data_IF_409489118569
#
_entry.id   IF_409489118569
#
_cell.length_a   1.000
_cell.length_b   1.000
_cell.length_c   1.000
_cell.angle_alpha   90.00
_cell.angle_beta   90.00
_cell.angle_gamma   90.00
#
_symmetry.space_group_name_H-M   'P 1'
#
loop_
_entity.id
_entity.type
_entity.pdbx_description
1 polymer ?
#
# COMPACT_ATOMS: atom_id res chain seq x y z
N UNK A 1 -2.73 -7.81 -28.29
CA UNK A 1 -1.49 -8.58 -28.16
C UNK A 1 -1.19 -8.88 -26.78
N UNK A 2 -1.25 -9.69 -26.31
CA UNK A 2 -1.10 -10.06 -24.93
C UNK A 2 0.23 -9.30 -24.17
N UNK A 3 0.19 -9.22 -23.02
CA UNK A 3 1.34 -8.15 -22.22
C UNK A 3 2.28 -9.61 -22.13
N UNK A 4 3.91 -10.05 -22.98
CA UNK A 4 4.84 -10.07 -22.77
C UNK A 4 5.21 -11.10 -21.64
N UNK A 5 5.13 -10.04 -20.33
CA UNK A 5 5.55 -10.05 -19.51
C UNK A 5 4.43 -10.93 -18.17
N UNK A 6 3.02 -11.08 -19.02
CA UNK A 6 2.35 -11.66 -17.79
C UNK A 6 2.38 -13.35 -17.31
N UNK A 7 3.66 -13.77 -17.73
CA UNK A 7 3.81 -14.98 -17.48
C UNK A 7 4.90 -14.88 -16.67
N UNK A 8 5.69 -13.95 -16.35
CA UNK A 8 6.78 -14.01 -15.19
C UNK A 8 6.51 -13.39 -13.92
N UNK A 9 7.14 -14.01 -12.91
CA UNK A 9 7.00 -14.11 -11.41
C UNK A 9 6.47 -12.72 -11.06
N UNK A 10 5.58 -12.69 -9.91
CA UNK A 10 5.41 -11.17 -9.47
C UNK A 10 6.26 -10.25 -9.44
N UNK A 11 6.21 -8.78 -10.22
CA UNK A 11 7.14 -8.26 -10.08
C UNK A 11 7.03 -7.44 -8.71
N UNK A 12 8.47 -7.45 -7.86
CA UNK A 12 8.11 -6.73 -6.56
C UNK A 12 8.75 -5.48 -6.90
N UNK A 13 8.25 -4.07 -6.44
CA UNK A 13 8.54 -2.89 -6.25
C UNK A 13 9.71 -2.68 -5.03
N UNK A 14 10.41 -1.80 -5.35
CA UNK A 14 11.15 -1.35 -4.35
C UNK A 14 10.33 0.19 -3.86
N UNK A 15 10.92 0.50 -2.56
CA UNK A 15 10.13 1.44 -2.20
C UNK A 15 9.79 2.87 -2.81
N UNK A 16 10.97 3.42 -3.26
CA UNK A 16 10.63 4.43 -4.62
C UNK A 16 9.92 3.91 -5.58
N UNK A 17 10.02 2.87 -6.17
CA UNK A 17 8.51 2.31 -7.34
C UNK A 17 7.77 2.81 -6.98
N UNK A 18 7.70 1.71 -5.77
CA UNK A 18 5.96 1.61 -5.23
C UNK A 18 5.19 2.72 -5.13
N UNK A 19 6.22 4.05 -4.20
CA UNK A 19 5.82 5.42 -4.03
C UNK A 19 5.58 5.84 -5.16
N UNK A 20 5.88 5.96 -6.03
CA UNK A 20 5.85 6.76 -7.47
C UNK A 20 4.23 5.84 -8.18
N UNK A 21 4.37 4.46 -8.30
CA UNK A 21 2.89 3.67 -8.68
C UNK A 21 1.62 4.41 -7.53
N UNK A 22 2.11 4.54 -6.34
CA UNK A 22 1.15 5.00 -5.40
C UNK A 22 0.80 6.78 -5.85
N UNK A 23 1.69 7.11 -6.41
CA UNK A 23 1.85 8.89 -6.75
C UNK A 23 1.79 9.72 -5.23
N UNK A 24 2.66 9.12 -4.16
CA UNK A 24 3.01 9.57 -2.75
C UNK A 24 4.76 9.72 -2.72
N UNK A 25 4.31 10.40 -1.66
CA UNK A 25 5.90 10.95 -1.62
C UNK A 25 6.93 9.45 -0.91
N UNK A 26 8.77 8.95 -1.69
CA UNK A 26 8.78 8.13 -0.26
C UNK A 26 8.85 8.03 1.16
N UNK A 27 9.09 9.37 1.41
CA UNK A 27 8.65 9.26 2.85
C UNK A 27 7.65 9.45 3.36
N UNK A 28 6.50 9.64 2.72
CA UNK A 28 5.21 9.16 3.07
C UNK A 28 4.62 7.82 2.99
N UNK A 29 5.93 6.91 2.59
CA UNK A 29 5.24 5.59 2.05
C UNK A 29 6.29 5.12 3.57
N UNK A 30 7.50 5.38 3.70
CA UNK A 30 8.18 4.83 4.90
C UNK A 30 7.55 4.89 5.91
N UNK A 31 7.25 6.42 6.24
CA UNK A 31 6.02 6.34 7.16
C UNK A 31 4.71 5.96 8.03
N UNK A 32 4.11 5.39 6.40
CA UNK A 32 2.84 4.65 6.45
C UNK A 32 3.96 3.11 7.26
N UNK A 33 4.76 2.49 6.39
CA UNK A 33 5.40 1.28 6.98
C UNK A 33 5.75 1.58 8.41
N UNK A 34 6.48 2.46 8.95
CA UNK A 34 6.91 2.59 10.23
C UNK A 34 5.40 2.64 11.18
N UNK A 35 4.07 3.22 10.81
CA UNK A 35 2.74 2.96 11.62
C UNK A 35 1.80 2.02 11.33
N UNK A 36 2.42 0.94 10.33
CA UNK A 36 1.76 0.23 10.28
C UNK A 36 0.45 0.32 9.41
N UNK A 37 0.06 1.47 8.90
CA UNK A 37 -0.87 1.94 8.22
C UNK A 37 -0.97 2.14 6.53
N UNK A 38 0.07 1.10 5.94
CA UNK A 38 0.62 0.94 4.58
C UNK A 38 0.24 -0.32 3.89
N UNK A 39 0.33 -0.40 2.30
CA UNK A 39 0.21 -1.37 2.15
C UNK A 39 1.11 -2.57 2.40
N UNK A 40 0.94 -4.18 3.13
CA UNK A 40 1.97 -4.60 2.91
C UNK A 40 3.10 -5.22 2.27
N UNK A 41 3.95 -4.84 2.94
CA UNK A 41 5.96 -4.77 2.72
C UNK A 41 6.00 -6.08 2.83
N UNK A 42 7.09 -6.81 2.44
CA UNK A 42 8.01 -8.36 2.47
C UNK A 42 9.31 -7.38 2.46
N UNK A 43 10.19 -8.25 3.75
CA UNK A 43 11.24 -7.58 4.08
C UNK A 43 12.28 -8.99 3.67
N UNK A 44 13.06 -8.73 2.71
CA UNK A 44 14.04 -9.58 1.73
C UNK A 44 15.38 -9.59 1.57
N UNK A 45 16.49 -10.13 2.45
CA UNK A 45 17.69 -9.79 2.65
C UNK A 45 18.09 -8.38 3.08
N UNK A 46 17.36 -8.04 3.97
CA UNK A 46 17.64 -5.98 4.40
C UNK A 46 16.73 -5.48 3.31
N UNK A 47 16.08 -5.94 2.19
CA UNK A 47 15.66 -4.38 1.20
C UNK A 47 13.89 -5.09 1.66
N UNK A 48 13.99 -4.01 1.30
CA UNK A 48 11.96 -3.89 1.73
C UNK A 48 11.31 -4.10 0.53
N UNK A 49 10.42 -4.75 -0.20
CA UNK A 49 9.81 -4.63 -1.49
C UNK A 49 8.55 -5.54 -1.48
N UNK A 50 7.62 -4.29 -2.11
CA UNK A 50 6.43 -4.04 -2.49
C UNK A 50 5.45 -5.33 -3.39
N UNK A 51 4.91 -6.13 -3.54
CA UNK A 51 3.94 -6.55 -4.31
C UNK A 51 3.59 -5.98 -5.15
N UNK A 52 2.45 -5.79 -6.13
CA UNK A 52 1.97 -4.74 -7.21
C UNK A 52 0.72 -5.31 -6.77
N UNK A 53 0.16 -6.77 -6.70
CA UNK A 53 -1.20 -6.97 -6.08
C UNK A 53 -1.30 -6.52 -4.59
N UNK A 54 -0.13 -6.50 -3.54
CA UNK A 54 -0.67 -5.51 -2.20
C UNK A 54 -0.82 -4.15 -2.22
N UNK A 55 -0.49 -3.17 -2.99
CA UNK A 55 -0.36 -2.15 -3.31
C UNK A 55 -2.04 -1.52 -3.95
N UNK A 56 -2.31 -2.20 -4.92
CA UNK A 56 -3.22 -2.48 -5.84
C UNK A 56 -4.79 -2.82 -4.57
N UNK A 57 -4.45 -4.29 -3.40
CA UNK A 57 -5.18 -4.06 -2.84
C UNK A 57 -5.59 -2.95 -1.29
N UNK A 58 -4.80 -2.23 -1.32
CA UNK A 58 -4.14 -1.21 -0.24
C UNK A 58 -5.12 -0.06 -0.95
N UNK A 59 -5.14 0.11 -2.29
CA UNK A 59 -5.61 1.08 -2.68
C UNK A 59 -7.13 1.13 -2.76
N UNK A 60 -7.76 -0.32 -3.03
CA UNK A 60 -9.05 -0.85 -3.31
C UNK A 60 -9.70 -0.04 -1.44
N UNK A 61 -8.89 -0.73 -0.40
CA UNK A 61 -9.49 -0.18 0.58
C UNK A 61 -10.12 1.58 0.84
N UNK A 62 -8.79 2.25 0.29
CA UNK A 62 -9.49 3.28 0.19
C UNK A 62 -10.37 4.34 -1.02
N UNK A 63 -10.79 2.90 -1.76
CA UNK A 63 -11.42 3.73 -3.46
C UNK A 63 -12.74 3.75 -2.83
N UNK A 64 -13.61 5.21 -3.28
CA UNK A 64 -15.05 5.33 -2.72
C UNK A 64 -15.24 6.18 -4.26
N UNK A 65 -16.79 5.94 -4.45
CA UNK A 65 -17.32 6.10 -5.36
C UNK A 65 -18.16 7.45 -5.33
N UNK A 66 -18.39 7.66 -3.89
CA UNK A 66 -19.37 8.56 -3.35
C UNK A 66 -18.98 9.28 -2.16
N UNK A 67 -18.85 10.60 -1.70
CA UNK A 67 -18.19 11.17 -0.70
C UNK A 67 -19.28 10.07 0.68
N UNK A 68 -20.34 9.91 0.56
CA UNK A 68 -21.30 9.16 1.24
C UNK A 68 -21.03 7.78 1.37
N UNK A 69 -20.35 6.68 0.47
CA UNK A 69 -20.02 6.03 0.29
C UNK A 69 -19.39 4.96 1.88
N UNK A 70 -20.34 4.54 3.07
CA UNK A 70 -20.07 3.90 4.64
C UNK A 70 -19.52 2.27 4.04
N UNK A 71 -19.48 1.91 2.86
CA UNK A 71 -19.18 0.31 2.93
C UNK A 71 -17.43 0.42 2.80
N UNK A 72 -16.50 1.64 2.53
CA UNK A 72 -15.55 1.89 2.14
C UNK A 72 -14.34 1.67 3.14
N UNK A 73 -13.35 0.97 2.86
CA UNK A 73 -12.55 0.94 4.03
C UNK A 73 -12.02 1.73 4.62
N UNK A 74 -11.26 1.98 5.77
CA UNK A 74 -10.19 2.99 6.20
C UNK A 74 -8.73 3.23 5.87
N UNK A 75 -8.76 4.19 4.79
CA UNK A 75 -7.18 4.06 5.02
C UNK A 75 -6.13 5.33 6.23
N UNK A 76 -5.47 4.62 7.04
CA UNK A 76 -5.75 5.85 7.62
C UNK A 76 -4.21 6.35 7.58
N UNK A 77 -4.10 8.05 8.08
CA UNK A 77 -2.88 8.96 7.33
C UNK A 77 -1.38 7.98 8.11
N UNK A 78 -0.50 8.54 7.72
CA UNK A 78 0.61 8.25 8.26
C UNK A 78 1.36 8.82 9.17
N UNK A 79 0.56 8.96 10.59
CA UNK A 79 0.72 9.30 11.97
C UNK A 79 0.60 8.05 12.69
N UNK A 80 1.47 8.04 14.02
CA UNK A 80 0.73 6.91 15.31
C UNK A 80 -0.76 6.53 15.34
N UNK A 81 -1.10 5.91 15.49
CA UNK A 81 -2.88 5.47 15.76
C UNK A 81 -2.87 5.46 17.36
N UNK A 82 -4.30 5.30 17.59
CA UNK A 82 -4.80 5.66 19.11
C UNK A 82 -5.24 4.00 19.23
N UNK A 83 -5.17 3.33 20.15
CA UNK A 83 -5.27 2.33 20.42
C UNK A 83 -6.67 1.84 19.71
N UNK A 84 -7.55 2.20 20.01
CA UNK A 84 -8.83 2.55 19.10
C UNK A 84 -8.78 2.30 17.69
N UNK A 85 -8.15 3.18 17.29
CA UNK A 85 -7.85 3.29 15.73
C UNK A 85 -7.10 1.81 15.35
N UNK A 86 -5.98 1.13 15.64
CA UNK A 86 -5.49 0.34 15.72
C UNK A 86 -6.48 -0.97 15.90
N UNK A 87 -7.41 -1.62 16.38
CA UNK A 87 -8.04 -2.43 16.63
C UNK A 87 -8.44 -2.42 15.63
N UNK A 88 -9.11 -1.64 14.60
CA UNK A 88 -9.85 -1.03 13.49
C UNK A 88 -9.17 -1.83 12.33
N UNK A 89 -7.93 -1.76 11.91
CA UNK A 89 -7.32 -2.69 11.04
C UNK A 89 -6.74 -3.74 10.98
#
# INVERSE_FOLDING_TARGET
>A
MPDPLADLPPRFLRTKQAAHFLGISLRTLEKHRTYGTGPTYRKIGGRVVYAVADLEAWTKIGARKSPKDMDAGTVFPARPLTPEEQDRL
#
